data_IF_431626400617
#
_entry.id   IF_431626400617
#
_cell.length_a   1.000
_cell.length_b   1.000
_cell.length_c   1.000
_cell.angle_alpha   90.00
_cell.angle_beta   90.00
_cell.angle_gamma   90.00
#
_symmetry.space_group_name_H-M   'P 1'
#
loop_
_entity.id
_entity.type
_entity.pdbx_description
1 polymer ?
#
# COMPACT_ATOMS: atom_id res chain seq x y z
N UNK A 1 9.79 44.75 36.94
CA UNK A 1 9.81 44.11 35.78
C UNK A 1 10.85 44.46 35.27
N UNK A 2 12.34 43.44 35.03
CA UNK A 2 13.68 44.33 35.30
C UNK A 2 14.26 44.51 33.48
N UNK A 3 15.08 45.35 32.84
CA UNK A 3 15.22 45.67 31.87
C UNK A 3 16.12 44.35 31.15
N UNK A 4 16.72 43.54 31.74
CA UNK A 4 16.91 41.96 30.94
C UNK A 4 15.81 41.36 30.80
N UNK A 5 15.01 41.25 30.92
CA UNK A 5 13.77 40.36 30.81
C UNK A 5 12.80 40.89 29.65
N UNK A 6 13.26 42.54 29.32
CA UNK A 6 12.26 43.17 27.82
C UNK A 6 13.42 42.60 27.15
N UNK A 7 14.34 42.89 27.20
CA UNK A 7 15.06 42.64 26.15
C UNK A 7 15.49 40.98 25.44
N UNK A 8 15.64 40.29 26.68
CA UNK A 8 15.10 38.88 25.76
C UNK A 8 13.86 38.38 25.85
N UNK A 9 12.71 39.04 25.81
CA UNK A 9 11.70 39.35 25.13
C UNK A 9 11.32 39.51 23.81
N UNK A 10 11.91 40.70 23.56
CA UNK A 10 11.95 41.63 22.32
C UNK A 10 13.34 40.59 21.20
N UNK A 11 14.18 39.97 21.96
CA UNK A 11 15.32 39.03 21.35
C UNK A 11 14.35 37.85 20.47
N UNK A 12 13.62 37.24 21.62
CA UNK A 12 13.16 36.24 20.78
C UNK A 12 11.86 36.12 19.84
N UNK A 13 10.88 37.62 20.32
CA UNK A 13 9.84 37.70 19.29
C UNK A 13 10.33 38.50 17.92
N UNK A 14 11.74 38.76 18.03
CA UNK A 14 12.27 39.35 16.37
C UNK A 14 13.07 37.99 16.11
N UNK A 15 13.47 36.94 16.28
CA UNK A 15 13.75 35.43 16.40
C UNK A 15 12.79 35.02 15.86
N UNK A 16 11.73 34.61 16.17
CA UNK A 16 10.40 34.08 15.74
C UNK A 16 9.63 34.79 14.36
N UNK A 17 9.68 36.26 14.54
CA UNK A 17 9.19 37.00 13.11
C UNK A 17 9.95 36.63 11.97
N UNK A 18 11.11 36.03 11.89
CA UNK A 18 12.15 35.55 10.66
C UNK A 18 11.68 34.18 9.89
N UNK A 19 10.36 33.57 10.51
CA UNK A 19 10.33 32.03 9.99
C UNK A 19 9.67 32.33 8.63
N UNK A 20 10.13 32.66 7.47
CA UNK A 20 8.82 32.62 6.35
C UNK A 20 9.00 30.87 6.34
N UNK A 21 8.09 30.25 6.20
CA UNK A 21 7.54 28.92 6.04
C UNK A 21 6.97 28.68 4.59
N UNK A 22 7.55 28.12 3.73
CA UNK A 22 7.02 28.28 2.50
C UNK A 22 6.14 26.97 2.14
N UNK A 23 6.88 26.13 2.94
CA UNK A 23 5.86 24.31 2.78
C UNK A 23 5.50 24.19 4.70
N UNK A 24 4.34 23.45 4.00
CA UNK A 24 3.37 23.31 4.89
C UNK A 24 2.90 21.45 5.12
N UNK A 25 3.21 21.20 6.02
CA UNK A 25 2.45 19.68 6.22
C UNK A 25 1.28 19.97 7.26
N UNK A 26 0.19 19.75 7.14
CA UNK A 26 -1.22 19.95 7.78
C UNK A 26 -2.05 18.37 7.81
N UNK A 27 -3.47 18.36 9.14
CA UNK A 27 -4.19 17.43 9.12
C UNK A 27 -5.43 18.01 8.31
N UNK A 28 -5.74 17.21 7.62
CA UNK A 28 -7.23 17.70 6.88
C UNK A 28 -8.48 16.66 7.15
N UNK A 29 -9.44 17.15 8.10
CA UNK A 29 -10.14 16.32 8.55
C UNK A 29 -11.34 15.55 8.00
N UNK A 30 -12.01 14.79 7.99
CA UNK A 30 -13.05 14.26 7.31
C UNK A 30 -13.92 14.91 7.35
N UNK A 31 -14.84 15.23 6.20
CA UNK A 31 -15.51 15.91 5.31
C UNK A 31 -15.26 17.30 5.20
N UNK A 32 -13.98 17.39 5.32
CA UNK A 32 -13.31 18.91 5.76
C UNK A 32 -13.00 19.87 4.63
N UNK A 33 -12.96 21.12 4.35
CA UNK A 33 -12.16 22.18 4.03
C UNK A 33 -11.31 22.77 4.04
N UNK A 34 -10.37 22.69 3.68
CA UNK A 34 -8.97 23.88 4.11
C UNK A 34 -8.38 24.63 3.45
N UNK A 35 -8.20 26.35 3.12
CA UNK A 35 -7.78 27.22 2.36
C UNK A 35 -6.76 27.57 3.26
N UNK A 36 -5.88 27.82 2.10
CA UNK A 36 -4.36 28.61 2.78
C UNK A 36 -3.97 29.30 1.48
N UNK A 37 -3.46 31.11 1.77
CA UNK A 37 -3.60 32.15 1.38
C UNK A 37 -2.05 32.38 1.21
N UNK A 38 -1.13 32.94 -0.08
CA UNK A 38 -0.20 33.21 -0.14
C UNK A 38 -0.35 34.55 -1.27
N UNK A 39 0.85 35.89 -0.95
CA UNK A 39 0.80 36.53 -1.37
C UNK A 39 2.03 36.55 -2.25
N UNK A 40 1.77 36.26 -3.52
CA UNK A 40 2.53 35.99 -5.04
C UNK A 40 2.64 38.18 -5.60
N UNK A 41 4.06 38.03 -6.05
CA UNK A 41 3.77 39.31 -6.71
C UNK A 41 3.87 39.32 -8.27
N UNK A 42 3.49 39.98 -9.05
CA UNK A 42 3.12 40.09 -10.71
C UNK A 42 4.30 39.64 -11.45
N UNK A 43 4.44 39.06 -12.42
CA UNK A 43 5.56 38.59 -13.18
C UNK A 43 6.29 37.22 -13.08
N UNK A 44 6.38 36.92 -11.66
CA UNK A 44 6.87 36.01 -10.77
C UNK A 44 6.31 34.08 -11.65
N UNK A 45 7.15 33.53 -12.07
CA UNK A 45 6.89 32.32 -12.13
C UNK A 45 6.41 31.46 -10.51
N UNK A 46 5.52 31.35 -10.60
CA UNK A 46 5.45 30.47 -9.11
C UNK A 46 4.53 29.12 -9.53
N UNK A 47 4.70 28.10 -8.85
CA UNK A 47 4.35 26.37 -8.88
C UNK A 47 4.00 26.07 -7.14
N UNK A 48 2.98 25.24 -7.29
CA UNK A 48 2.59 24.71 -6.34
C UNK A 48 2.00 23.12 -6.49
N UNK A 49 2.75 22.69 -4.96
CA UNK A 49 3.16 21.63 -5.31
C UNK A 49 2.19 20.44 -3.98
N UNK A 50 1.34 19.33 -4.26
CA UNK A 50 0.83 19.00 -3.38
C UNK A 50 1.44 17.69 -3.42
N UNK A 51 1.46 16.87 -2.16
CA UNK A 51 1.18 15.33 -2.01
C UNK A 51 0.72 14.65 -0.96
N UNK A 52 -0.23 13.80 -0.87
CA UNK A 52 -0.77 13.13 0.35
C UNK A 52 -0.06 12.14 0.91
N UNK A 53 0.82 12.53 2.23
CA UNK A 53 1.70 11.48 2.69
C UNK A 53 0.67 10.31 3.54
N UNK A 54 -0.66 10.40 4.01
CA UNK A 54 -0.96 9.54 5.00
C UNK A 54 -2.78 9.65 4.68
N UNK A 55 -3.75 8.56 5.11
CA UNK A 55 -5.02 8.92 5.05
C UNK A 55 -6.00 8.02 4.00
N UNK A 56 -6.90 7.28 3.92
CA UNK A 56 -7.69 6.85 3.08
C UNK A 56 -7.20 6.36 1.77
N UNK A 57 -7.36 6.56 0.65
CA UNK A 57 -6.84 6.17 -0.53
C UNK A 57 -5.87 7.35 -0.64
N UNK A 58 -5.50 7.72 -0.18
CA UNK A 58 -3.98 9.22 -0.53
C UNK A 58 -4.69 10.11 -1.23
N UNK A 59 -6.07 10.42 -2.24
CA UNK A 59 -6.36 11.33 -2.35
C UNK A 59 -6.87 12.78 -2.10
N UNK A 60 -6.84 13.51 -2.60
CA UNK A 60 -7.33 15.08 -2.37
C UNK A 60 -8.27 16.07 -3.73
N UNK A 61 -9.14 16.69 -3.06
CA UNK A 61 -9.17 17.58 -4.17
C UNK A 61 -8.57 18.79 -4.12
N UNK A 62 -7.77 19.36 -4.75
CA UNK A 62 -7.41 20.55 -4.88
C UNK A 62 -7.82 21.88 -5.92
N UNK A 63 -7.50 23.26 -5.42
CA UNK A 63 -8.47 24.23 -6.48
C UNK A 63 -7.64 25.36 -5.71
N UNK A 64 -7.05 26.12 -6.84
CA UNK A 64 -6.27 27.54 -7.05
C UNK A 64 -7.46 28.38 -7.28
N UNK A 65 -7.59 29.83 -6.93
CA UNK A 65 -8.06 30.78 -7.14
C UNK A 65 -7.23 31.91 -7.44
N UNK A 66 -7.20 32.75 -8.60
CA UNK A 66 -6.28 34.44 -8.09
C UNK A 66 -6.89 35.28 -7.21
N UNK A 67 -6.31 36.46 -6.92
CA UNK A 67 -7.01 37.60 -6.16
C UNK A 67 -8.27 38.14 -6.66
N UNK A 68 -8.52 37.88 -7.93
CA UNK A 68 -9.28 38.27 -8.98
C UNK A 68 -10.80 37.08 -8.70
N UNK A 69 -10.65 36.04 -8.24
CA UNK A 69 -11.30 34.62 -7.62
C UNK A 69 -11.54 33.65 -9.33
N UNK A 70 -10.65 34.15 -10.24
CA UNK A 70 -10.54 33.41 -11.31
C UNK A 70 -9.77 31.79 -10.58
N UNK A 71 -10.66 31.03 -10.86
CA UNK A 71 -10.05 29.32 -10.70
C UNK A 71 -8.71 29.01 -12.27
N UNK A 72 -7.69 29.08 -11.11
CA UNK A 72 -6.32 28.72 -12.08
C UNK A 72 -6.32 27.66 -12.59
N UNK A 73 -6.16 26.93 -11.73
CA UNK A 73 -6.12 25.13 -11.63
C UNK A 73 -7.19 24.13 -10.40
N UNK A 74 -8.28 23.34 -10.82
CA UNK A 74 -8.83 22.57 -10.33
C UNK A 74 -9.28 21.32 -10.67
N UNK A 75 -8.82 20.19 -9.65
CA UNK A 75 -8.82 18.99 -9.92
C UNK A 75 -9.23 18.11 -8.61
N UNK A 76 -9.73 17.04 -9.02
CA UNK A 76 -10.35 16.46 -7.88
C UNK A 76 -9.54 14.24 -7.77
N UNK A 77 -9.51 14.27 -6.80
CA UNK A 77 -8.68 13.14 -6.13
C UNK A 77 -7.33 12.63 -6.54
N UNK A 78 -6.65 13.38 -6.40
CA UNK A 78 -5.06 13.35 -6.90
C UNK A 78 -4.64 12.96 -5.61
N UNK A 79 -3.69 12.25 -6.05
CA UNK A 79 -2.40 11.52 -4.54
C UNK A 79 -1.13 13.20 -4.57
N UNK A 80 -0.72 13.21 -5.59
CA UNK A 80 -0.05 13.96 -5.66
C UNK A 80 -0.08 15.24 -7.36
N UNK A 81 0.16 16.03 -7.16
CA UNK A 81 0.21 17.05 -8.21
C UNK A 81 1.29 18.44 -7.86
N UNK A 82 1.52 18.69 -9.00
CA UNK A 82 2.23 19.88 -9.15
C UNK A 82 1.56 20.91 -10.51
N UNK A 83 1.23 22.36 -10.23
CA UNK A 83 1.06 22.92 -11.25
C UNK A 83 1.80 24.55 -10.83
N UNK A 84 2.22 24.64 -12.20
CA UNK A 84 3.48 26.16 -12.75
C UNK A 84 2.27 26.89 -13.36
N UNK A 85 2.83 28.08 -12.99
CA UNK A 85 1.78 29.21 -13.91
C UNK A 85 2.69 30.40 -13.21
N UNK A 86 1.96 31.23 -14.39
CA UNK A 86 2.87 32.96 -13.80
C UNK A 86 2.16 33.61 -13.26
N UNK A 87 2.33 34.42 -12.45
CA UNK A 87 1.72 35.23 -11.50
C UNK A 87 1.19 36.62 -12.74
N UNK A 88 -0.03 36.44 -12.98
CA UNK A 88 -0.47 37.55 -13.73
C UNK A 88 -0.55 38.71 -13.22
N UNK A 89 -1.01 38.87 -11.62
CA UNK A 89 -1.80 39.49 -10.90
C UNK A 89 -1.30 39.19 -9.44
N UNK A 90 -0.85 41.39 -9.12
CA UNK A 90 -0.34 40.92 -7.83
C UNK A 90 -1.05 40.64 -6.63
N UNK A 91 -0.68 39.60 -5.84
CA UNK A 91 -1.68 39.84 -4.66
C UNK A 91 -2.10 38.40 -4.00
N UNK A 92 -3.31 38.37 -2.64
CA UNK A 92 -3.60 36.77 -2.52
C UNK A 92 -4.13 35.75 -2.93
N UNK A 93 -3.47 34.87 -3.08
CA UNK A 93 -3.91 33.61 -4.10
C UNK A 93 -4.28 32.52 -3.36
N UNK A 94 -5.67 31.56 -3.69
CA UNK A 94 -6.13 30.92 -2.33
C UNK A 94 -6.03 29.01 -2.99
N UNK A 95 -5.29 28.51 -2.40
CA UNK A 95 -4.99 27.29 -2.52
C UNK A 95 -6.04 26.39 -1.33
N UNK A 96 -7.28 25.98 -2.11
CA UNK A 96 -8.19 25.02 -1.16
C UNK A 96 -8.03 23.10 -1.22
N UNK A 97 -8.18 22.61 -0.36
CA UNK A 97 -7.83 21.54 -0.08
C UNK A 97 -9.01 20.40 0.36
N UNK A 98 -10.15 19.87 -0.20
CA UNK A 98 -11.10 19.18 0.22
C UNK A 98 -11.31 18.05 0.64
N UNK A 99 -11.84 17.34 1.45
CA UNK A 99 -11.93 16.18 2.14
C UNK A 99 -13.00 16.01 2.31
N UNK A 100 -14.30 16.43 1.61
CA UNK A 100 -15.50 16.16 1.90
C UNK A 100 -16.31 14.87 1.13
N UNK A 101 -15.72 14.39 0.21
CA UNK A 101 -15.72 12.71 -0.38
C UNK A 101 -15.08 11.62 0.63
N UNK A 102 -14.64 11.94 2.08
CA UNK A 102 -14.43 10.84 2.81
C UNK A 102 -14.87 11.11 4.08
N UNK A 103 -16.17 10.39 4.14
CA UNK A 103 -16.62 10.39 5.64
C UNK A 103 -16.24 9.54 7.10
N UNK A 104 -15.00 8.95 6.95
CA UNK A 104 -14.49 8.17 7.79
C UNK A 104 -12.65 8.56 8.23
N UNK A 105 -12.03 8.88 7.05
CA UNK A 105 -10.30 9.27 7.25
C UNK A 105 -9.99 10.43 6.80
N UNK A 106 -9.29 10.63 7.91
CA UNK A 106 -8.51 12.13 8.13
C UNK A 106 -7.60 11.79 6.47
N UNK A 107 -7.08 13.14 6.81
CA UNK A 107 -5.58 12.99 5.54
C UNK A 107 -4.40 14.01 6.19
N UNK A 108 -3.22 13.33 5.92
CA UNK A 108 -2.19 14.10 5.91
C UNK A 108 -1.63 14.61 4.81
N UNK A 109 -1.75 16.39 4.57
CA UNK A 109 -1.19 16.80 2.91
C UNK A 109 -0.22 17.86 3.47
N UNK A 110 1.10 17.34 2.40
CA UNK A 110 1.82 18.07 2.40
C UNK A 110 1.86 18.97 1.44
N UNK A 111 2.00 20.29 1.61
CA UNK A 111 2.33 21.52 0.06
C UNK A 111 3.50 22.40 0.43
N UNK A 112 3.77 22.87 -1.09
CA UNK A 112 5.10 23.86 -1.19
C UNK A 112 4.40 24.69 -1.90
N UNK A 113 5.13 26.28 -1.94
CA UNK A 113 4.61 27.50 -2.81
C UNK A 113 6.05 27.49 -3.52
N UNK A 114 6.77 27.08 -4.19
CA UNK A 114 8.03 27.08 -4.75
C UNK A 114 7.65 28.40 -5.30
N UNK A 115 8.64 29.15 -5.45
CA UNK A 115 9.20 30.22 -6.94
C UNK A 115 9.82 29.01 -7.73
N UNK A 116 10.00 29.56 -9.29
CA UNK A 116 10.35 28.56 -9.90
C UNK A 116 12.41 28.96 -9.85
N UNK A 117 12.40 29.94 -9.87
CA UNK A 117 13.78 30.52 -9.63
C UNK A 117 14.86 29.43 -8.77
N UNK A 118 13.90 29.45 -7.11
CA UNK A 118 14.31 28.94 -5.91
C UNK A 118 14.16 27.42 -6.06
N UNK A 119 12.81 27.10 -7.14
CA UNK A 119 13.19 25.38 -7.11
C UNK A 119 14.18 25.17 -7.89
N UNK A 120 14.23 25.69 -9.18
CA UNK A 120 15.26 25.03 -9.89
C UNK A 120 16.66 25.70 -8.92
N UNK A 121 17.30 26.38 -8.64
CA UNK A 121 18.12 26.57 -7.31
C UNK A 121 18.11 25.45 -6.25
N UNK A 122 17.14 25.09 -6.09
CA UNK A 122 16.79 24.06 -4.70
C UNK A 122 17.25 22.82 -5.80
N UNK A 123 16.43 22.99 -6.65
CA UNK A 123 17.15 21.22 -7.43
C UNK A 123 18.45 21.39 -8.01
N UNK A 124 18.79 22.20 -8.44
CA UNK A 124 21.10 22.54 -8.57
C UNK A 124 21.45 22.03 -6.86
N UNK A 125 21.03 22.55 -5.92
CA UNK A 125 22.01 22.27 -4.67
C UNK A 125 21.21 20.91 -3.46
N UNK A 126 20.51 20.58 -3.95
CA UNK A 126 19.55 19.43 -3.19
C UNK A 126 20.78 18.17 -4.15
N UNK A 127 21.32 17.52 -3.26
CA UNK A 127 21.64 16.28 -4.14
C UNK A 127 20.56 15.61 -4.66
N UNK A 128 20.71 15.11 -5.86
CA UNK A 128 19.93 14.39 -6.39
C UNK A 128 19.43 13.12 -5.86
N UNK A 129 19.49 13.07 -3.92
CA UNK A 129 19.70 11.82 -3.50
C UNK A 129 18.39 11.84 -2.31
N UNK A 130 17.82 12.98 -2.46
CA UNK A 130 16.18 12.70 -1.51
C UNK A 130 15.27 12.37 -2.16
N UNK A 131 14.48 12.43 -3.42
CA UNK A 131 13.40 11.71 -3.99
C UNK A 131 13.79 10.30 -4.45
N UNK A 132 15.06 10.46 -4.99
CA UNK A 132 15.42 9.16 -5.37
C UNK A 132 15.71 8.08 -4.29
N UNK A 133 16.00 8.68 -2.68
CA UNK A 133 16.35 7.32 -2.08
C UNK A 133 14.67 7.11 -1.64
N UNK A 134 14.55 8.13 -1.00
CA UNK A 134 12.71 8.30 -0.79
C UNK A 134 12.03 6.80 -1.57
N UNK A 135 11.84 7.14 -2.89
CA UNK A 135 11.20 6.27 -3.93
C UNK A 135 12.07 4.73 -3.68
N UNK A 136 12.92 4.76 -4.17
CA UNK A 136 14.33 3.73 -3.77
C UNK A 136 14.11 2.72 -2.23
N UNK A 137 13.83 3.57 -1.13
CA UNK A 137 13.36 2.65 0.29
C UNK A 137 12.17 2.57 0.23
N UNK A 138 11.32 2.86 -0.62
CA UNK A 138 9.52 2.97 -0.66
C UNK A 138 9.44 1.32 -1.52
N UNK A 139 10.42 1.38 -2.78
CA UNK A 139 10.13 0.40 -3.35
C UNK A 139 10.67 -1.38 -2.46
N UNK A 140 11.91 -0.54 -1.64
CA UNK A 140 12.39 -2.01 -1.19
C UNK A 140 11.57 -2.63 0.07
N UNK A 141 11.20 -1.50 0.66
CA UNK A 141 9.69 -2.13 1.69
C UNK A 141 8.88 -2.65 0.55
N UNK A 142 8.15 -2.58 -0.17
CA UNK A 142 7.48 -3.08 -1.02
C UNK A 142 7.87 -4.61 -1.47
N UNK A 143 9.44 -4.38 -2.07
CA UNK A 143 9.54 -6.26 -2.37
C UNK A 143 10.04 -6.59 -1.34
N UNK A 144 10.26 -6.21 -0.06
CA UNK A 144 10.56 -7.18 1.11
C UNK A 144 9.16 -7.80 1.85
N UNK A 145 7.93 -6.95 1.53
CA UNK A 145 7.01 -7.80 1.57
C UNK A 145 6.40 -8.49 0.69
N UNK A 146 6.97 -8.14 -0.01
CA UNK A 146 6.67 -9.28 -1.45
C UNK A 146 7.27 -10.53 -1.63
N UNK A 147 8.77 -10.48 -1.26
CA UNK A 147 9.47 -11.93 -0.61
C UNK A 147 8.98 -12.68 0.46
N UNK A 148 8.67 -12.11 1.39
CA UNK A 148 7.77 -12.65 2.96
C UNK A 148 6.66 -13.81 2.38
N UNK A 149 5.49 -13.12 1.19
CA UNK A 149 4.96 -13.86 0.46
C UNK A 149 5.10 -14.82 -0.26
N UNK A 150 6.27 -14.04 -1.38
CA UNK A 150 6.48 -15.59 -2.28
C UNK A 150 7.21 -16.88 -1.11
N UNK A 151 7.91 -16.52 -0.06
CA UNK A 151 8.37 -17.28 0.79
C UNK A 151 7.36 -18.32 1.74
N UNK A 152 6.51 -17.28 1.98
CA UNK A 152 5.19 -17.78 2.59
C UNK A 152 4.12 -18.89 1.43
N UNK A 153 4.46 -18.49 0.32
CA UNK A 153 3.78 -19.54 -0.55
C UNK A 153 4.35 -20.90 -1.35
N UNK A 154 5.95 -20.37 -1.45
CA UNK A 154 7.20 -21.43 -1.58
C UNK A 154 6.50 -22.65 -0.48
N UNK A 155 6.45 -22.31 0.85
CA UNK A 155 6.63 -23.07 2.16
C UNK A 155 5.43 -23.93 1.75
N UNK A 156 4.38 -23.17 1.70
CA UNK A 156 2.44 -23.84 1.69
C UNK A 156 2.82 -24.94 0.64
N UNK A 157 3.47 -24.25 -0.40
CA UNK A 157 3.07 -25.35 -1.56
C UNK A 157 4.20 -26.60 -1.28
N UNK A 158 5.34 -26.39 -0.80
CA UNK A 158 6.34 -27.48 -0.45
C UNK A 158 5.43 -28.27 0.27
N UNK A 159 4.77 -27.83 1.74
CA UNK A 159 4.02 -28.53 3.18
C UNK A 159 2.95 -29.14 2.14
N UNK A 160 2.22 -29.05 1.54
CA UNK A 160 0.84 -29.25 0.68
C UNK A 160 1.59 -30.47 -0.13
N UNK A 161 2.41 -30.18 -1.10
CA UNK A 161 3.16 -31.73 -1.67
C UNK A 161 3.61 -32.76 -1.04
N UNK A 162 4.46 -32.32 0.31
CA UNK A 162 4.51 -33.55 1.21
C UNK A 162 3.20 -34.02 1.95
N UNK A 163 2.23 -33.48 2.20
CA UNK A 163 0.65 -34.36 2.36
C UNK A 163 0.30 -34.70 1.40
N UNK A 164 0.49 -34.31 0.66
CA UNK A 164 -0.48 -35.31 -0.67
C UNK A 164 0.71 -36.56 -0.91
N UNK A 165 1.70 -36.43 -0.88
CA UNK A 165 3.03 -37.83 -1.06
C UNK A 165 2.57 -38.91 0.05
N UNK A 166 2.57 -38.55 1.34
CA UNK A 166 1.94 -38.72 2.52
C UNK A 166 0.55 -39.79 2.54
N UNK A 167 -0.71 -39.03 1.89
CA UNK A 167 -1.49 -39.16 1.82
C UNK A 167 -1.50 -40.30 0.87
N UNK A 168 -1.37 -39.71 -0.57
CA UNK A 168 -0.87 -41.21 -1.87
C UNK A 168 -0.21 -42.36 -1.00
N UNK A 169 0.47 -42.42 -0.40
CA UNK A 169 1.51 -43.65 0.26
C UNK A 169 0.22 -44.27 0.84
N UNK A 170 -0.01 -43.72 1.95
CA UNK A 170 -1.09 -44.56 2.87
C UNK A 170 -1.90 -45.25 2.12
N UNK A 171 -2.98 -44.37 1.43
CA UNK A 171 -4.03 -44.81 0.89
C UNK A 171 -3.48 -46.03 -0.32
N UNK A 172 -2.49 -46.32 -0.97
CA UNK A 172 -1.68 -46.77 -1.71
C UNK A 172 -1.96 -48.58 -0.86
N UNK A 173 -0.94 -48.27 -0.06
CA UNK A 173 -1.01 -49.14 1.09
C UNK A 173 -2.10 -49.95 1.61
N UNK A 174 -3.09 -49.38 1.76
CA UNK A 174 -4.91 -49.47 1.96
C UNK A 174 -5.03 -50.12 1.29
N UNK A 175 -5.22 -49.78 -0.02
CA UNK A 175 -6.21 -50.02 -1.42
C UNK A 175 -5.29 -51.95 -1.74
N UNK A 176 -3.73 -51.98 -2.03
CA UNK A 176 -3.22 -52.81 -2.59
C UNK A 176 -3.75 -53.83 -1.14
N UNK A 177 -3.31 -53.94 0.47
CA UNK A 177 -4.49 -54.78 1.18
C UNK A 177 -5.66 -55.52 1.07
N UNK A 178 -6.41 -54.23 0.92
CA UNK A 178 -7.93 -54.25 0.59
C UNK A 178 -7.82 -55.72 -0.86
N UNK A 179 -7.11 -55.27 -1.83
CA UNK A 179 -7.09 -56.01 -3.17
C UNK A 179 -6.23 -57.24 -2.68
N UNK A 180 -5.57 -57.64 -1.99
CA UNK A 180 -5.08 -58.95 -1.50
C UNK A 180 -6.17 -59.62 -0.79
N UNK A 181 -6.76 -58.82 0.02
CA UNK A 181 -7.93 -59.76 0.83
C UNK A 181 -9.16 -60.38 -0.18
N UNK A 182 -9.46 -59.32 -0.77
CA UNK A 182 -10.58 -60.06 -2.33
C UNK A 182 -10.13 -61.00 -3.28
N UNK A 183 -8.61 -60.77 -3.15
CA UNK A 183 -8.17 -62.17 -3.90
C UNK A 183 -8.15 -63.34 -3.43
N UNK A 184 -7.98 -63.48 -1.67
CA UNK A 184 -7.87 -64.33 -0.70
C UNK A 184 -9.21 -64.91 -0.82
N UNK A 185 -10.27 -64.21 -0.79
CA UNK A 185 -12.05 -64.46 -0.75
C UNK A 185 -12.70 -65.28 -1.94
N UNK A 186 -11.84 -64.54 -3.19
CA UNK A 186 -12.04 -65.61 -4.41
C UNK A 186 -11.58 -67.05 -4.58
N UNK A 187 -10.30 -66.73 -4.14
CA UNK A 187 -9.61 -68.25 -4.10
C UNK A 187 -10.75 -69.24 -2.99
N UNK A 188 -10.71 -68.87 -1.85
CA UNK A 188 -11.16 -69.63 -1.11
C UNK A 188 -12.70 -70.25 -1.50
N UNK A 189 -13.54 -68.98 -1.78
CA UNK A 189 -14.75 -68.82 -2.25
C UNK A 189 -14.59 -70.36 -3.54
N UNK A 190 -13.65 -70.09 -4.24
CA UNK A 190 -13.58 -71.05 -5.31
C UNK A 190 -13.25 -72.48 -5.04
N UNK A 191 -12.10 -72.73 -4.09
CA UNK A 191 -11.80 -74.34 -3.34
C UNK A 191 -13.05 -74.85 -2.39
N UNK A 192 -13.93 -73.76 -1.52
CA UNK A 192 -15.01 -74.26 -0.79
C UNK A 192 -16.05 -74.89 -2.50
N UNK A 193 -16.83 -73.81 -2.88
CA UNK A 193 -17.29 -74.49 -3.66
C UNK A 193 -16.61 -76.19 -4.47
N UNK A 194 -15.79 -76.06 -4.96
CA UNK A 194 -14.98 -77.33 -5.21
C UNK A 194 -15.16 -78.45 -4.59
N UNK A 195 -14.38 -78.51 -3.79
CA UNK A 195 -14.90 -79.19 -2.19
C UNK A 195 -16.47 -79.46 -1.84
N UNK A 196 -17.02 -78.84 -2.23
CA UNK A 196 -18.60 -79.32 -1.81
C UNK A 196 -18.85 -80.01 -3.05
N UNK A 197 -18.65 -80.20 -4.18
CA UNK A 197 -18.67 -81.14 -5.57
C UNK A 197 -17.78 -82.10 -5.52
N UNK A 198 -16.40 -82.63 -4.73
CA UNK A 198 -15.51 -83.05 -4.79
C UNK A 198 -16.14 -84.37 -4.34
N UNK A 199 -17.08 -84.24 -3.22
CA UNK A 199 -17.48 -85.25 -1.77
C UNK A 199 -18.76 -86.29 -2.52
N UNK A 200 -18.11 -86.97 -3.94
CA UNK A 200 -18.85 -88.60 -3.70
C UNK A 200 -17.85 -89.42 -5.00
N UNK A 201 -17.17 -90.31 -4.43
CA UNK A 201 -16.79 -91.21 -5.25
C UNK A 201 -15.66 -92.37 -4.26
N UNK A 202 -16.25 -93.83 -4.15
CA UNK A 202 -15.25 -94.69 -3.55
C UNK A 202 -16.09 -94.81 -2.17
N UNK A 203 -16.62 -95.81 -1.25
CA UNK A 203 -16.51 -97.04 -1.78
C UNK A 203 -17.63 -97.96 -0.97
N UNK A 204 -18.22 -99.18 -2.35
CA UNK A 204 -17.65 -100.16 -1.78
C UNK A 204 -18.74 -101.17 -2.96
N UNK A 205 -18.06 -101.37 -4.02
CA UNK A 205 -18.60 -102.42 -5.03
C UNK A 205 -17.80 -103.52 -4.89
N UNK A 206 -17.92 -104.50 -3.92
CA UNK A 206 -17.45 -105.40 -3.07
C UNK A 206 -19.00 -106.33 -3.59
N UNK A 207 -18.53 -106.87 -4.18
CA UNK A 207 -18.92 -108.53 -4.96
C UNK A 207 -18.80 -108.83 -6.35
#
# INVERSE_FOLDING_TARGET
MNRGQSILLLGLCVALAGVRAIELTFELPDNANQCFYEDLKAGVDTIIEFQVVTGGQYDVDMSLEDPNGKVLYSDTKKQYDSYSWKTEVEGTYKACFSNEFSTFSHKIVYMDWQNAEDAAKAASNAPAMGQMELYANSIGDKLRVIDDYQTHHRLREATARKRAEELNERVFYWSLGQAAVIILVSVLEVVIVRSFFADKRSVTGAY
#
